data_IF_461242181499
#
_entry.id   IF_461242181499
#
_cell.length_a   1.000
_cell.length_b   1.000
_cell.length_c   1.000
_cell.angle_alpha   90.00
_cell.angle_beta   90.00
_cell.angle_gamma   90.00
#
_symmetry.space_group_name_H-M   'P 1'
#
loop_
_entity.id
_entity.type
_entity.pdbx_description
1 polymer ?
#
# COMPACT_ATOMS: atom_id res chain seq x y z
N UNK A 1 28.23 -20.60 31.68
CA UNK A 1 28.26 -19.30 31.93
C UNK A 1 27.58 -19.27 30.39
N UNK A 2 26.02 -18.53 30.29
CA UNK A 2 25.63 -18.77 29.28
C UNK A 2 25.75 -17.17 28.54
N UNK A 3 26.00 -17.28 27.46
CA UNK A 3 25.89 -15.54 26.78
C UNK A 3 24.21 -15.80 26.02
N UNK A 4 23.64 -15.52 26.23
CA UNK A 4 22.20 -14.94 24.95
C UNK A 4 22.62 -13.58 24.46
N UNK A 5 22.65 -13.20 23.34
CA UNK A 5 22.95 -12.30 22.30
C UNK A 5 20.90 -11.54 22.47
N UNK A 6 20.97 -10.92 22.67
CA UNK A 6 19.68 -9.79 22.84
C UNK A 6 19.50 -9.18 21.52
N UNK A 7 19.30 -9.44 20.78
CA UNK A 7 19.01 -8.87 19.81
C UNK A 7 18.13 -7.92 19.66
N UNK A 8 17.68 -5.88 20.08
CA UNK A 8 16.97 -5.53 19.98
C UNK A 8 16.01 -5.46 19.05
N UNK A 9 14.56 -5.89 20.02
CA UNK A 9 13.20 -5.40 18.29
C UNK A 9 13.12 -3.77 18.30
N UNK A 10 13.38 -3.71 17.17
CA UNK A 10 13.36 -2.00 16.28
C UNK A 10 11.77 -1.65 16.19
N UNK A 11 11.48 -1.61 17.42
CA UNK A 11 10.01 -1.23 17.10
C UNK A 11 10.44 0.47 17.08
N UNK A 12 9.69 0.97 15.73
CA UNK A 12 9.75 2.11 15.62
C UNK A 12 9.02 3.25 16.88
N UNK A 13 9.98 3.79 17.45
CA UNK A 13 9.06 4.83 18.41
C UNK A 13 9.27 6.40 17.87
N UNK A 14 7.64 6.71 17.48
CA UNK A 14 7.81 7.89 16.94
C UNK A 14 8.08 9.35 18.17
N UNK A 15 8.79 9.87 17.56
CA UNK A 15 9.67 10.93 18.68
C UNK A 15 8.87 11.88 19.16
N UNK A 16 8.83 11.82 20.83
CA UNK A 16 7.98 12.28 21.98
C UNK A 16 8.29 14.07 21.37
N UNK A 17 6.86 14.59 21.10
CA UNK A 17 6.39 15.90 21.17
C UNK A 17 6.26 16.43 22.08
N UNK A 18 7.17 17.22 23.18
CA UNK A 18 7.18 17.61 24.30
C UNK A 18 5.70 18.60 24.03
N UNK A 19 4.69 18.78 24.24
CA UNK A 19 3.44 19.41 24.51
C UNK A 19 3.69 20.70 25.29
N UNK A 20 4.89 21.17 25.70
CA UNK A 20 4.76 22.22 26.63
C UNK A 20 4.76 23.85 26.18
N UNK A 21 5.03 24.28 24.92
CA UNK A 21 5.19 25.06 24.34
C UNK A 21 4.03 25.47 23.30
N UNK A 22 2.98 25.19 23.36
CA UNK A 22 1.84 25.43 22.42
C UNK A 22 1.01 26.93 23.11
N UNK A 23 1.27 27.86 22.81
CA UNK A 23 0.55 28.57 23.07
C UNK A 23 -0.87 28.67 23.17
N UNK A 24 -2.02 29.33 24.03
CA UNK A 24 -3.33 28.91 23.89
C UNK A 24 -4.13 29.15 22.84
N UNK A 25 -4.53 29.25 21.71
CA UNK A 25 -5.53 29.77 21.11
C UNK A 25 -6.44 30.02 21.18
N UNK A 26 -7.10 31.12 21.67
CA UNK A 26 -8.24 31.61 22.07
C UNK A 26 -9.72 31.37 21.20
N UNK A 27 -10.28 30.61 22.43
CA UNK A 27 -12.16 30.40 22.05
C UNK A 27 -12.71 31.65 21.67
N UNK A 28 -12.84 31.77 20.28
CA UNK A 28 -13.93 32.84 19.97
C UNK A 28 -14.89 31.66 19.04
N UNK A 29 -16.09 31.60 19.76
CA UNK A 29 -17.19 31.18 18.98
C UNK A 29 -17.69 32.20 17.25
N UNK A 30 -17.31 31.10 16.29
CA UNK A 30 -17.99 32.00 15.38
C UNK A 30 -19.35 31.00 14.77
N UNK A 31 -20.36 31.42 14.61
CA UNK A 31 -21.53 30.83 14.26
C UNK A 31 -21.72 30.48 13.23
N UNK A 32 -21.93 28.73 12.95
CA UNK A 32 -21.94 28.74 11.45
C UNK A 32 -23.25 28.93 10.65
N UNK A 33 -23.75 29.38 9.62
CA UNK A 33 -25.00 29.61 8.85
C UNK A 33 -25.10 28.23 8.17
N UNK A 34 -26.60 28.42 8.41
CA UNK A 34 -27.55 26.99 8.00
C UNK A 34 -27.46 27.57 5.90
N UNK A 35 -27.07 26.72 5.26
CA UNK A 35 -27.03 26.49 4.08
C UNK A 35 -28.31 25.69 3.78
N UNK A 36 -29.11 25.83 2.27
CA UNK A 36 -30.36 24.88 1.99
C UNK A 36 -29.77 23.68 1.82
N UNK A 37 -30.85 22.45 1.85
CA UNK A 37 -30.45 21.30 0.94
C UNK A 37 -29.87 20.81 -0.07
N UNK A 38 -28.96 20.32 -0.19
CA UNK A 38 -28.44 19.97 -2.01
C UNK A 38 -29.06 19.29 -2.25
N UNK A 39 -30.34 18.94 -3.71
CA UNK A 39 -30.59 18.07 -3.84
C UNK A 39 -29.58 16.98 -4.70
N UNK A 40 -29.11 16.08 -4.22
CA UNK A 40 -28.62 15.14 -5.17
C UNK A 40 -27.97 13.98 -4.86
N UNK A 41 -28.74 13.09 -3.61
CA UNK A 41 -28.10 11.45 -3.18
C UNK A 41 -28.37 10.74 -4.09
N UNK A 42 -29.27 10.42 -5.46
CA UNK A 42 -29.30 9.38 -5.71
C UNK A 42 -28.61 8.99 -6.78
N UNK A 43 -27.17 9.58 -7.28
CA UNK A 43 -26.24 9.39 -7.86
C UNK A 43 -24.91 8.63 -7.32
N UNK A 44 -25.36 8.37 -6.34
CA UNK A 44 -23.96 7.71 -5.61
C UNK A 44 -23.85 6.19 -5.63
N UNK A 45 -25.20 5.39 -5.28
CA UNK A 45 -25.36 4.14 -5.40
C UNK A 45 -24.97 3.42 -6.73
N UNK A 46 -25.30 4.33 -7.84
CA UNK A 46 -24.91 3.79 -9.17
C UNK A 46 -23.85 3.59 -9.44
N UNK A 47 -22.53 4.50 -9.40
CA UNK A 47 -21.90 5.20 -9.15
C UNK A 47 -20.90 3.69 -8.45
N UNK A 48 -20.97 3.67 -7.71
CA UNK A 48 -20.92 2.92 -6.58
C UNK A 48 -20.60 1.10 -7.20
N UNK A 49 -21.94 1.08 -7.42
CA UNK A 49 -22.72 -0.32 -8.17
C UNK A 49 -21.59 -0.46 -9.98
N UNK A 50 -21.26 0.45 -10.37
CA UNK A 50 -20.77 0.10 -11.51
C UNK A 50 -19.10 0.44 -11.34
N UNK A 51 -18.78 0.39 -10.56
CA UNK A 51 -16.98 0.55 -9.90
C UNK A 51 -17.19 -0.83 -9.55
N UNK A 52 -17.60 -1.14 -8.90
CA UNK A 52 -18.12 -2.87 -8.19
C UNK A 52 -18.09 -3.98 -9.58
N UNK A 53 -18.97 -3.35 -10.54
CA UNK A 53 -19.30 -4.00 -11.96
C UNK A 53 -17.85 -4.15 -12.88
N UNK A 54 -17.33 -3.25 -12.77
CA UNK A 54 -16.15 -2.66 -14.19
C UNK A 54 -14.57 -3.57 -12.96
N UNK A 55 -14.72 -3.46 -12.02
CA UNK A 55 -13.98 -4.45 -11.51
C UNK A 55 -14.02 -5.92 -11.78
N UNK A 56 -15.56 -6.04 -11.67
CA UNK A 56 -15.72 -7.74 -12.50
C UNK A 56 -15.56 -8.35 -13.72
N UNK A 57 -15.15 -7.09 -14.54
CA UNK A 57 -15.06 -6.95 -15.89
C UNK A 57 -13.39 -7.13 -16.68
N UNK A 58 -12.98 -7.00 -15.61
CA UNK A 58 -11.16 -7.29 -15.79
C UNK A 58 -10.67 -8.61 -15.16
N UNK A 59 -10.25 -9.36 -17.06
CA UNK A 59 -9.77 -10.66 -16.98
C UNK A 59 -8.22 -10.53 -16.61
N UNK A 60 -8.82 -10.34 -14.66
CA UNK A 60 -7.55 -11.00 -13.78
C UNK A 60 -6.60 -11.97 -14.71
N UNK A 61 -6.18 -12.72 -14.91
CA UNK A 61 -5.64 -14.20 -14.98
C UNK A 61 -6.64 -14.93 -14.43
N UNK A 62 -6.56 -16.23 -15.02
CA UNK A 62 -7.59 -16.76 -14.56
C UNK A 62 -7.00 -17.44 -12.87
N UNK A 63 -7.81 -17.47 -11.90
CA UNK A 63 -7.96 -17.85 -10.88
C UNK A 63 -7.39 -19.25 -11.03
N UNK A 64 -6.13 -19.79 -10.06
CA UNK A 64 -6.69 -21.41 -10.08
C UNK A 64 -7.84 -21.43 -9.85
N UNK A 65 -8.27 -22.56 -10.21
CA UNK A 65 -9.67 -23.07 -9.63
C UNK A 65 -9.28 -23.60 -7.88
N UNK A 66 -9.87 -23.06 -7.06
CA UNK A 66 -9.58 -23.56 -5.77
C UNK A 66 -9.89 -24.98 -5.53
N UNK A 67 -9.10 -26.12 -4.96
CA UNK A 67 -9.26 -27.51 -5.54
C UNK A 67 -10.61 -27.95 -5.36
N UNK A 68 -11.52 -28.28 -6.57
CA UNK A 68 -12.46 -29.06 -6.25
C UNK A 68 -13.20 -30.32 -5.35
N UNK A 69 -11.47 -30.35 -4.02
CA UNK A 69 -12.06 -31.16 -3.41
C UNK A 69 -13.10 -30.89 -2.63
N UNK A 70 -14.19 -30.89 -1.73
CA UNK A 70 -14.99 -31.04 -1.07
C UNK A 70 -14.96 -31.33 0.05
N UNK A 71 -14.38 -29.92 0.82
CA UNK A 71 -14.11 -29.62 1.80
C UNK A 71 -14.93 -29.41 3.10
N UNK A 72 -14.49 -30.86 3.84
CA UNK A 72 -15.63 -30.72 5.56
C UNK A 72 -15.47 -29.35 6.14
N UNK A 73 -16.67 -29.06 6.44
CA UNK A 73 -17.01 -27.18 6.79
C UNK A 73 -16.39 -28.17 8.53
N UNK A 74 -15.26 -26.72 8.78
CA UNK A 74 -14.67 -26.75 10.26
C UNK A 74 -16.05 -26.71 10.82
N UNK A 75 -15.53 -27.37 12.32
CA UNK A 75 -16.67 -27.54 12.99
C UNK A 75 -16.23 -26.93 14.55
N UNK A 76 -15.02 -26.27 14.70
CA UNK A 76 -14.63 -25.22 15.68
C UNK A 76 -15.64 -23.64 15.38
N UNK A 77 -15.82 -23.20 16.55
CA UNK A 77 -15.76 -21.55 16.29
C UNK A 77 -15.48 -20.93 17.56
N UNK A 78 -14.19 -21.33 17.80
CA UNK A 78 -13.13 -20.74 18.77
C UNK A 78 -11.84 -20.98 18.41
N UNK A 79 -10.82 -20.15 17.98
CA UNK A 79 -9.47 -20.91 18.01
C UNK A 79 -9.06 -22.00 18.68
N UNK A 80 -9.06 -21.84 20.16
CA UNK A 80 -9.03 -22.62 21.35
C UNK A 80 -9.68 -23.96 21.00
N UNK A 81 -10.88 -24.01 20.36
CA UNK A 81 -11.44 -25.64 20.20
C UNK A 81 -10.98 -26.11 18.79
N UNK A 82 -9.99 -25.65 17.83
CA UNK A 82 -9.99 -26.42 17.06
C UNK A 82 -9.04 -27.54 16.82
N UNK A 83 -9.13 -28.96 16.28
CA UNK A 83 -8.26 -29.90 16.96
C UNK A 83 -7.22 -29.20 15.59
N UNK A 84 -5.99 -29.81 15.67
CA UNK A 84 -4.49 -30.04 15.01
C UNK A 84 -4.66 -30.00 13.98
N UNK A 85 -5.80 -30.93 13.05
CA UNK A 85 -6.20 -31.81 11.87
C UNK A 85 -6.38 -30.31 11.51
N UNK A 86 -7.50 -29.50 11.97
CA UNK A 86 -8.35 -28.67 11.31
C UNK A 86 -7.41 -27.20 11.03
N UNK A 87 -6.54 -26.91 12.49
CA UNK A 87 -5.15 -25.64 11.99
C UNK A 87 -4.43 -26.07 11.05
N UNK A 88 -3.45 -27.08 11.01
CA UNK A 88 -2.99 -28.12 9.68
C UNK A 88 -3.89 -27.19 8.24
N UNK A 89 -4.91 -28.57 8.28
CA UNK A 89 -6.07 -27.27 7.21
C UNK A 89 -6.03 -26.02 6.77
N UNK A 90 -6.32 -25.28 7.63
CA UNK A 90 -6.43 -23.83 7.85
C UNK A 90 -4.82 -23.04 7.64
N UNK A 91 -3.96 -23.65 7.96
CA UNK A 91 -2.65 -23.35 7.28
C UNK A 91 -2.41 -23.38 5.76
N UNK A 92 -2.54 -24.77 5.23
CA UNK A 92 -1.96 -25.17 3.47
C UNK A 92 -3.66 -23.98 3.26
N UNK A 93 -4.67 -23.73 3.49
CA UNK A 93 -5.27 -23.25 2.92
C UNK A 93 -5.17 -21.28 3.24
N UNK A 94 -4.39 -21.00 4.00
CA UNK A 94 -3.69 -19.38 4.25
C UNK A 94 -2.39 -19.52 2.79
N UNK A 95 -1.87 -20.47 3.16
CA UNK A 95 -0.56 -20.91 2.39
C UNK A 95 -0.46 -20.94 0.77
N UNK A 96 -1.82 -21.35 0.43
CA UNK A 96 -2.20 -21.00 -1.04
C UNK A 96 -2.62 -20.11 -1.47
N UNK A 97 -3.34 -19.45 -0.33
CA UNK A 97 -3.95 -18.04 -0.89
C UNK A 97 -3.01 -16.82 -0.71
N UNK A 98 -1.70 -17.04 -0.03
CA UNK A 98 -0.81 -15.94 0.13
C UNK A 98 -0.41 -16.23 -1.53
N UNK A 99 -0.09 -17.50 -2.29
CA UNK A 99 0.88 -17.10 -3.80
C UNK A 99 -0.67 -16.57 -4.27
N UNK A 100 -1.94 -16.19 -4.49
CA UNK A 100 -2.18 -15.59 -4.94
C UNK A 100 -2.88 -14.13 -4.42
N UNK A 101 -1.90 -13.54 -3.45
CA UNK A 101 -2.36 -12.28 -2.51
C UNK A 101 -2.20 -11.48 -3.54
N UNK A 102 -1.00 -11.07 -4.79
CA UNK A 102 -1.18 -10.24 -5.69
C UNK A 102 -2.15 -9.83 -6.38
N UNK A 103 -3.57 -10.71 -6.36
CA UNK A 103 -4.56 -10.63 -7.04
C UNK A 103 -5.83 -9.87 -6.34
N UNK A 104 -5.45 -9.53 -4.42
CA UNK A 104 -6.31 -8.70 -4.08
C UNK A 104 -5.31 -7.72 -4.06
N UNK A 105 -3.87 -7.48 -4.04
CA UNK A 105 -3.50 -5.87 -4.04
C UNK A 105 -3.31 -4.90 -5.63
N UNK A 106 -3.90 -6.23 -7.01
CA UNK A 106 -4.25 -5.47 -7.73
C UNK A 106 -5.76 -5.09 -8.07
N UNK A 107 -6.68 -6.30 -7.56
CA UNK A 107 -8.25 -5.93 -6.83
C UNK A 107 -8.53 -4.38 -6.09
N UNK A 108 -7.20 -4.37 -5.46
CA UNK A 108 -7.22 -2.52 -4.38
C UNK A 108 -6.55 -1.47 -5.50
N UNK A 109 -6.07 -1.51 -6.45
CA UNK A 109 -5.23 -0.85 -7.20
C UNK A 109 -6.44 -0.64 -8.46
N UNK A 110 -7.43 -1.58 -8.65
CA UNK A 110 -8.51 -1.29 -9.87
C UNK A 110 -9.60 -0.51 -9.04
N UNK A 111 -9.67 -0.40 -7.70
CA UNK A 111 -11.24 0.43 -6.97
C UNK A 111 -10.42 1.92 -7.18
N UNK A 112 -9.27 2.14 -7.42
CA UNK A 112 -8.91 3.44 -7.63
C UNK A 112 -9.10 4.07 -9.31
N UNK A 113 -9.36 3.25 -9.85
CA UNK A 113 -10.03 3.79 -11.83
C UNK A 113 -11.21 4.63 -11.51
N UNK A 114 -10.93 5.82 -11.95
CA UNK A 114 -12.03 6.29 -12.08
C UNK A 114 -11.87 8.07 -12.49
N UNK A 115 -12.90 8.60 -12.83
CA UNK A 115 -12.90 10.33 -12.97
C UNK A 115 -13.51 10.56 -10.87
N UNK A 116 -13.97 10.00 -10.02
CA UNK A 116 -14.22 9.92 -8.90
C UNK A 116 -13.05 10.14 -7.97
N UNK A 117 -11.90 9.29 -8.30
CA UNK A 117 -10.58 8.94 -8.07
C UNK A 117 -9.44 10.08 -8.64
N UNK A 118 -9.59 11.01 -9.00
CA UNK A 118 -8.94 11.98 -9.95
C UNK A 118 -8.50 13.21 -9.02
N UNK A 119 -8.80 12.82 -7.87
CA UNK A 119 -8.94 14.28 -6.56
C UNK A 119 -8.41 15.56 -7.36
N UNK A 120 -9.22 16.11 -8.48
CA UNK A 120 -8.92 17.49 -9.13
C UNK A 120 -7.39 17.75 -9.75
N UNK A 121 -6.93 16.69 -9.85
CA UNK A 121 -6.07 16.09 -11.18
C UNK A 121 -6.61 15.76 -12.27
N UNK A 122 -5.62 15.79 -13.42
CA UNK A 122 -5.94 14.75 -14.89
C UNK A 122 -6.33 13.52 -14.84
N UNK A 123 -5.74 12.93 -14.29
CA UNK A 123 -5.59 11.38 -13.97
C UNK A 123 -6.08 10.44 -12.80
N UNK A 124 -6.85 9.38 -12.79
CA UNK A 124 -6.73 8.53 -11.78
C UNK A 124 -6.10 8.28 -11.27
N UNK A 125 -6.44 7.94 -9.52
CA UNK A 125 -4.90 7.07 -8.65
C UNK A 125 -4.78 5.73 -9.66
N UNK A 126 -5.55 5.26 -10.14
CA UNK A 126 -5.15 3.55 -10.87
C UNK A 126 -4.03 4.32 -12.08
N UNK A 127 -4.57 5.49 -12.79
CA UNK A 127 -4.01 5.56 -14.01
C UNK A 127 -2.19 6.05 -13.64
N UNK A 128 -2.37 7.47 -12.37
CA UNK A 128 -1.27 7.70 -11.78
C UNK A 128 -0.45 6.67 -11.36
N UNK A 129 -0.88 5.62 -10.75
CA UNK A 129 0.50 4.44 -10.89
C UNK A 129 0.73 3.47 -11.70
N UNK A 130 -0.27 3.28 -12.81
CA UNK A 130 0.59 2.78 -14.39
C UNK A 130 1.61 3.83 -14.54
N UNK A 131 1.27 5.17 -14.69
CA UNK A 131 2.30 6.42 -14.92
C UNK A 131 3.85 5.98 -14.60
N UNK A 132 3.49 6.08 -13.37
CA UNK A 132 4.79 5.80 -12.30
C UNK A 132 5.70 4.67 -12.49
N UNK A 133 4.99 3.33 -12.37
CA UNK A 133 5.34 2.07 -12.54
C UNK A 133 5.82 2.38 -14.05
N UNK A 134 5.36 2.99 -14.88
CA UNK A 134 5.85 3.32 -16.51
C UNK A 134 7.27 4.05 -16.67
N UNK A 135 7.06 5.31 -15.82
CA UNK A 135 8.43 6.17 -16.11
C UNK A 135 9.84 4.98 -15.35
N UNK A 136 9.46 4.06 -14.44
CA UNK A 136 10.66 3.16 -13.48
C UNK A 136 10.75 2.44 -14.62
N UNK A 137 9.32 1.47 -14.92
CA UNK A 137 9.91 0.77 -15.91
C UNK A 137 11.21 0.93 -16.90
N UNK A 138 10.71 2.36 -17.71
CA UNK A 138 11.93 2.96 -18.53
C UNK A 138 12.99 3.62 -18.55
N UNK A 139 13.04 3.70 -17.19
CA UNK A 139 14.46 4.03 -16.03
C UNK A 139 15.13 3.21 -15.96
N UNK A 140 14.87 1.71 -15.96
CA UNK A 140 15.53 0.97 -15.56
C UNK A 140 15.57 0.42 -14.30
N UNK A 141 14.62 0.77 -13.31
CA UNK A 141 14.51 0.69 -12.30
C UNK A 141 14.42 -1.32 -12.23
N UNK A 142 14.74 -1.79 -10.87
CA UNK A 142 14.71 -2.88 -10.26
C UNK A 142 13.31 -3.52 -10.52
N UNK A 143 12.73 -4.80 -10.66
CA UNK A 143 11.86 -5.22 -10.81
C UNK A 143 10.66 -5.01 -9.75
N UNK A 144 11.34 -4.86 -8.55
CA UNK A 144 10.56 -4.85 -7.16
C UNK A 144 10.20 -3.01 -7.21
N UNK A 145 11.07 -2.37 -7.60
CA UNK A 145 10.88 -1.05 -7.55
C UNK A 145 9.67 -0.14 -8.56
N UNK A 146 9.71 -0.82 -9.99
CA UNK A 146 8.81 -0.96 -10.84
C UNK A 146 7.12 -1.41 -9.59
N UNK A 147 7.30 -2.62 -9.32
CA UNK A 147 6.37 -2.99 -8.56
C UNK A 147 5.80 -2.31 -7.44
N UNK A 148 6.53 -1.85 -6.97
CA UNK A 148 6.20 -0.49 -5.49
C UNK A 148 5.85 0.54 -6.08
N UNK A 149 6.32 1.02 -7.12
CA UNK A 149 5.58 2.03 -8.03
C UNK A 149 4.04 1.70 -8.52
N UNK A 150 4.19 0.52 -8.81
CA UNK A 150 2.59 0.44 -9.37
C UNK A 150 1.65 0.82 -8.42
N UNK A 151 2.14 0.54 -7.11
CA UNK A 151 1.47 0.27 -5.97
C UNK A 151 1.56 1.13 -4.73
N UNK A 152 2.41 2.62 -5.15
CA UNK A 152 2.72 3.08 -4.14
C UNK A 152 1.41 3.60 -3.60
N UNK A 153 0.24 4.42 -3.95
CA UNK A 153 -0.83 5.02 -3.53
C UNK A 153 -2.19 4.11 -3.10
N UNK A 154 -1.86 2.67 -3.23
CA UNK A 154 -2.79 1.51 -2.93
C UNK A 154 -2.95 1.93 -1.26
N UNK A 155 -4.28 2.63 -1.16
CA UNK A 155 -4.40 2.83 0.14
C UNK A 155 -4.63 4.26 0.49
N UNK A 156 -4.69 5.49 -0.63
CA UNK A 156 -4.04 6.71 -0.28
C UNK A 156 -5.93 7.43 0.32
N UNK A 157 -6.79 6.26 -0.70
CA UNK A 157 -8.59 6.74 -0.43
C UNK A 157 -9.12 6.15 1.26
N UNK A 158 -8.53 5.58 1.83
CA UNK A 158 -8.57 4.65 2.99
C UNK A 158 -7.96 5.98 4.21
N UNK A 159 -7.04 5.90 3.96
CA UNK A 159 -5.44 6.90 4.76
C UNK A 159 -5.03 7.31 4.34
N UNK A 160 -5.40 8.78 3.79
CA UNK A 160 -4.15 9.99 3.10
C UNK A 160 -2.96 10.60 3.58
N UNK A 161 -2.96 10.42 5.42
CA UNK A 161 -1.97 11.18 6.74
C UNK A 161 -1.28 9.83 6.55
N UNK A 162 -0.87 8.79 6.38
CA UNK A 162 0.33 7.85 6.13
C UNK A 162 -0.32 6.39 5.19
N UNK A 163 -0.41 7.55 4.06
CA UNK A 163 -0.98 6.09 2.73
C UNK A 163 0.57 5.45 2.53
N UNK A 164 1.49 5.90 2.70
CA UNK A 164 2.57 5.34 2.06
C UNK A 164 3.15 4.10 3.13
N UNK A 165 2.91 4.20 3.93
CA UNK A 165 2.85 2.90 5.34
C UNK A 165 1.74 1.27 4.64
N UNK A 166 0.65 1.51 3.81
CA UNK A 166 0.03 0.90 3.78
C UNK A 166 0.52 -0.34 2.39
N UNK A 167 0.71 0.02 1.16
CA UNK A 167 1.42 -0.65 0.41
C UNK A 167 2.77 -1.34 0.81
N UNK A 168 3.18 -0.02 1.63
CA UNK A 168 4.87 -0.37 2.26
C UNK A 168 4.91 -1.91 3.06
N UNK A 169 3.79 -1.96 4.16
CA UNK A 169 3.63 -2.79 4.83
C UNK A 169 2.90 -4.19 3.63
N UNK A 170 2.41 -4.03 2.96
CA UNK A 170 1.92 -5.52 2.18
C UNK A 170 3.01 -6.20 1.56
N UNK A 171 4.09 -4.96 0.84
CA UNK A 171 4.68 -5.38 0.34
C UNK A 171 6.16 -5.89 0.56
N UNK A 172 6.40 -5.70 1.80
CA UNK A 172 7.56 -6.05 2.52
C UNK A 172 7.94 -6.83 3.02
N UNK A 173 7.32 -7.89 2.62
CA UNK A 173 7.57 -9.54 2.69
C UNK A 173 8.36 -9.81 1.41
N UNK A 174 7.94 -8.91 0.87
CA UNK A 174 8.59 -9.58 -1.13
C UNK A 174 9.72 -8.46 -1.61
N UNK A 175 9.88 -7.27 -1.25
CA UNK A 175 11.02 -6.41 -1.43
C UNK A 175 12.19 -6.22 -0.47
N UNK A 176 13.17 -5.35 -1.02
CA UNK A 176 14.14 -4.85 0.06
C UNK A 176 13.84 -3.95 1.21
N UNK A 177 14.57 -3.50 1.76
CA UNK A 177 14.41 -2.80 3.09
C UNK A 177 14.55 -1.41 2.54
N UNK A 178 15.48 -0.89 1.70
CA UNK A 178 15.70 -0.01 0.67
C UNK A 178 14.00 0.21 0.15
N UNK A 179 13.46 -0.75 -0.70
CA UNK A 179 12.00 -0.42 -1.34
C UNK A 179 10.76 -0.74 -0.57
N UNK A 180 10.96 -1.11 0.30
CA UNK A 180 10.19 -1.12 1.84
C UNK A 180 10.33 0.63 1.88
N UNK A 181 11.41 0.72 2.42
CA UNK A 181 11.44 2.41 3.10
C UNK A 181 10.97 3.70 2.16
N UNK A 182 11.51 4.20 0.91
CA UNK A 182 10.98 4.59 -0.02
C UNK A 182 9.37 4.54 -0.03
N UNK A 183 8.54 3.37 -0.19
CA UNK A 183 7.13 3.27 -0.06
C UNK A 183 7.04 4.02 1.22
N UNK A 184 7.47 3.67 2.37
CA UNK A 184 6.74 4.18 3.87
C UNK A 184 7.18 5.70 4.07
N UNK A 185 7.97 6.27 2.85
CA UNK A 185 8.45 7.85 3.20
C UNK A 185 7.99 8.80 1.86
N UNK A 186 7.79 8.01 1.03
CA UNK A 186 7.31 8.66 -0.38
C UNK A 186 6.33 9.95 -0.22
N UNK A 187 5.81 9.81 0.53
CA UNK A 187 4.68 11.35 1.20
C UNK A 187 5.42 12.24 1.23
N UNK A 188 5.87 11.78 2.35
CA UNK A 188 7.01 13.12 3.05
C UNK A 188 7.90 13.68 2.02
N UNK A 189 8.44 13.33 0.79
CA UNK A 189 9.17 13.39 -0.06
C UNK A 189 8.91 14.16 -1.57
N UNK A 190 7.42 13.43 -1.59
CA UNK A 190 6.61 13.76 -2.73
C UNK A 190 6.39 15.75 -2.20
N UNK A 191 5.86 15.92 -0.97
CA UNK A 191 5.36 17.10 -0.71
C UNK A 191 6.51 18.06 -1.06
N UNK A 192 8.24 17.84 -1.60
CA UNK A 192 8.57 18.98 -1.69
C UNK A 192 8.67 19.62 -2.84
N UNK A 193 7.49 19.17 -4.02
CA UNK A 193 7.06 19.44 -4.88
C UNK A 193 5.96 20.20 -4.55
N UNK A 194 4.99 20.19 -3.75
CA UNK A 194 3.63 21.00 -3.77
C UNK A 194 3.64 21.63 -2.13
N UNK A 195 4.39 20.95 -0.98
CA UNK A 195 3.75 21.61 -0.23
C UNK A 195 4.03 22.66 0.57
N UNK A 196 4.61 23.77 -0.40
CA UNK A 196 4.88 25.04 -0.44
C UNK A 196 3.55 26.10 -0.72
N UNK A 197 2.62 25.52 -1.55
CA UNK A 197 1.21 26.10 -1.53
C UNK A 197 0.68 25.72 -0.33
N UNK A 198 0.83 25.50 0.89
CA UNK A 198 0.23 25.16 2.42
C UNK A 198 1.26 25.95 3.15
N UNK A 199 1.93 26.68 2.67
CA UNK A 199 3.10 27.03 3.23
C UNK A 199 3.91 26.08 4.69
N UNK A 200 3.97 25.58 3.73
CA UNK A 200 5.05 24.09 4.55
C UNK A 200 6.49 24.38 3.88
N UNK A 201 7.27 23.64 4.71
CA UNK A 201 8.87 23.92 4.51
C UNK A 201 9.07 22.28 3.40
N UNK A 202 9.47 23.21 2.10
CA UNK A 202 9.63 21.95 1.24
C UNK A 202 11.05 20.90 1.30
N UNK A 203 11.80 21.00 2.64
CA UNK A 203 12.82 20.59 2.88
C UNK A 203 12.48 19.71 4.04
N UNK A 204 11.37 19.28 4.25
CA UNK A 204 11.02 18.14 5.29
C UNK A 204 11.22 16.81 5.08
N UNK A 205 11.89 16.62 4.13
CA UNK A 205 12.99 15.44 3.72
C UNK A 205 14.01 15.27 4.45
N UNK A 206 14.51 16.36 4.50
CA UNK A 206 15.60 16.65 5.45
C UNK A 206 16.15 15.81 6.48
N UNK A 207 14.86 15.69 7.35
CA UNK A 207 14.95 14.58 8.25
C UNK A 207 15.52 13.11 8.19
N UNK A 208 15.83 12.96 7.25
CA UNK A 208 16.18 11.69 6.67
C UNK A 208 17.66 11.71 5.85
N UNK A 209 17.96 12.66 5.46
CA UNK A 209 19.35 12.74 4.77
C UNK A 209 20.38 11.33 5.31
N UNK A 210 20.24 10.88 6.40
CA UNK A 210 21.21 9.86 6.99
C UNK A 210 20.79 8.32 6.52
N UNK A 211 19.74 8.40 5.99
CA UNK A 211 18.97 7.18 5.52
C UNK A 211 19.77 6.65 4.01
N UNK A 212 20.46 5.51 3.90
CA UNK A 212 20.27 4.68 3.05
C UNK A 212 19.85 4.92 1.69
N UNK A 213 18.65 4.65 1.93
CA UNK A 213 17.54 4.66 0.63
C UNK A 213 17.41 6.35 0.56
N UNK A 214 17.63 7.34 0.91
CA UNK A 214 17.01 9.04 0.72
C UNK A 214 17.49 8.56 -0.62
N UNK A 215 18.32 8.70 -1.33
CA UNK A 215 18.43 9.17 -2.44
C UNK A 215 17.41 8.66 -3.75
N UNK A 216 16.94 7.38 -3.20
CA UNK A 216 16.68 6.87 -4.19
C UNK A 216 14.90 6.96 -3.59
N UNK A 217 14.39 7.13 -2.86
CA UNK A 217 13.34 8.53 -2.42
C UNK A 217 13.05 9.52 -2.87
N UNK A 218 14.51 10.42 -3.18
CA UNK A 218 14.34 11.59 -3.87
C UNK A 218 14.41 11.26 -5.37
N UNK A 219 14.48 10.46 -5.84
CA UNK A 219 14.30 9.90 -7.47
C UNK A 219 13.17 9.36 -7.78
N UNK A 220 12.57 8.47 -7.03
CA UNK A 220 10.89 8.21 -7.02
C UNK A 220 10.04 9.08 -7.36
N UNK A 221 10.53 10.11 -6.14
CA UNK A 221 9.81 11.21 -6.24
C UNK A 221 9.60 12.09 -7.23
N UNK A 222 10.95 12.67 -7.79
CA UNK A 222 11.73 13.48 -8.63
C UNK A 222 11.27 13.08 -9.69
N UNK A 223 11.33 11.40 -10.56
CA UNK A 223 11.77 11.36 -11.74
C UNK A 223 10.70 10.47 -12.12
N UNK A 224 9.44 10.17 -10.98
CA UNK A 224 8.41 9.15 -11.29
C UNK A 224 7.47 10.16 -10.91
N UNK A 225 7.11 9.83 -9.94
CA UNK A 225 5.76 9.78 -8.94
C UNK A 225 5.75 11.55 -8.96
N UNK A 226 6.07 12.64 -8.56
CA UNK A 226 5.31 13.69 -9.25
C UNK A 226 5.11 14.01 -10.70
N UNK A 227 5.52 13.64 -11.86
CA UNK A 227 5.33 13.23 -13.19
C UNK A 227 4.68 12.61 -13.57
N UNK A 228 3.82 11.71 -12.87
CA UNK A 228 2.70 10.91 -13.16
C UNK A 228 0.96 11.49 -12.99
N UNK A 229 0.90 13.08 -12.81
CA UNK A 229 -0.52 13.38 -13.10
C UNK A 229 -0.60 14.26 -14.57
N UNK A 230 -0.14 13.49 -15.48
CA UNK A 230 0.02 13.83 -17.29
C UNK A 230 -0.98 13.26 -17.50
N UNK A 231 -2.17 13.96 -18.30
CA UNK A 231 -3.54 13.43 -18.80
C UNK A 231 -3.03 13.03 -20.58
N UNK A 232 -2.27 13.37 -20.98
CA UNK A 232 -1.21 13.06 -22.15
C UNK A 232 -0.82 11.69 -22.12
N UNK A 233 -0.06 11.33 -21.26
CA UNK A 233 0.92 10.27 -21.07
C UNK A 233 0.88 8.86 -21.13
N UNK A 234 1.48 8.49 -22.29
CA UNK A 234 1.32 6.93 -22.25
C UNK A 234 1.60 6.42 -21.52
N UNK A 235 1.26 5.82 -21.09
CA UNK A 235 0.94 4.46 -19.69
C UNK A 235 1.24 3.11 -20.80
N UNK A 236 2.25 2.07 -19.87
CA UNK A 236 1.64 0.93 -20.31
C UNK A 236 0.54 0.30 -19.49
N UNK A 237 -0.49 -0.63 -20.43
CA UNK A 237 -1.39 -1.24 -19.86
C UNK A 237 -1.02 -2.27 -18.35
N UNK A 238 -1.62 -2.64 -17.43
CA UNK A 238 -1.57 -2.99 -16.56
C UNK A 238 -1.01 -4.25 -16.81
N UNK A 239 -1.14 -5.18 -17.88
CA UNK A 239 -0.93 -6.61 -18.14
C UNK A 239 0.99 -6.42 -18.27
N UNK A 240 1.40 -5.78 -19.00
CA UNK A 240 2.80 -5.24 -19.06
C UNK A 240 3.40 -5.55 -17.90
N UNK A 241 2.66 -5.41 -16.69
CA UNK A 241 3.64 -5.71 -15.16
C UNK A 241 3.72 -7.17 -14.85
N UNK A 242 2.53 -7.85 -15.15
CA UNK A 242 2.09 -9.22 -14.38
C UNK A 242 3.21 -9.86 -14.78
N UNK A 243 4.13 -10.14 -15.64
CA UNK A 243 5.42 -11.31 -15.15
C UNK A 243 6.34 -10.36 -13.58
N UNK A 244 6.61 -9.06 -13.78
CA UNK A 244 6.92 -8.45 -12.37
C UNK A 244 6.82 -8.74 -11.39
N UNK A 245 4.85 -8.55 -11.35
CA UNK A 245 4.19 -8.42 -10.21
C UNK A 245 4.27 -9.93 -9.34
N UNK A 246 4.57 -11.15 -10.23
CA UNK A 246 4.12 -12.58 -10.22
C UNK A 246 5.59 -12.61 -9.77
N UNK A 247 6.68 -12.27 -10.17
CA UNK A 247 7.89 -12.58 -9.89
C UNK A 247 8.19 -12.17 -8.42
N UNK A 248 7.66 -11.30 -7.93
CA UNK A 248 8.25 -10.47 -6.88
C UNK A 248 6.76 -11.38 -5.58
N UNK A 249 6.02 -11.37 -5.47
CA UNK A 249 5.18 -12.18 -5.30
C UNK A 249 5.21 -13.68 -5.52
N UNK A 250 6.27 -14.72 -5.86
CA UNK A 250 6.77 -15.22 -5.86
C UNK A 250 7.70 -15.86 -4.66
N UNK A 251 8.65 -14.76 -4.22
CA UNK A 251 9.55 -14.67 -3.30
C UNK A 251 9.31 -15.41 -1.71
N UNK A 252 10.15 -15.77 -1.61
CA UNK A 252 9.93 -16.55 -0.12
C UNK A 252 9.65 -14.82 0.49
N UNK A 253 8.42 -14.91 1.52
CA UNK A 253 7.87 -13.65 2.27
C UNK A 253 8.60 -13.83 3.25
N UNK A 254 9.44 -13.02 3.32
CA UNK A 254 10.33 -13.03 5.02
C UNK A 254 9.50 -11.54 5.95
N UNK A 255 10.02 -12.44 6.89
CA UNK A 255 9.98 -11.27 8.21
C UNK A 255 11.76 -11.21 8.37
N UNK A 256 11.97 -10.04 8.72
CA UNK A 256 13.37 -9.52 9.00
C UNK A 256 13.78 -9.76 10.68
N UNK A 257 12.93 -11.28 11.01
CA UNK A 257 14.07 -12.11 11.75
C UNK A 257 14.13 -13.28 10.84
N UNK A 258 15.56 -13.70 10.98
CA UNK A 258 15.67 -15.29 10.45
C UNK A 258 14.72 -16.36 11.53
N UNK A 259 15.08 -17.53 11.36
CA UNK A 259 14.59 -18.58 11.78
C UNK A 259 13.68 -18.51 13.03
N UNK A 260 14.05 -17.71 13.68
CA UNK A 260 13.83 -17.19 15.22
C UNK A 260 12.36 -16.27 15.21
N UNK A 261 12.39 -15.88 14.36
CA UNK A 261 11.09 -14.32 14.47
C UNK A 261 9.67 -15.22 14.92
N UNK A 262 9.04 -14.33 15.87
CA UNK A 262 7.90 -14.88 16.85
C UNK A 262 6.74 -14.58 15.85
N UNK A 263 6.97 -14.61 14.71
CA UNK A 263 5.53 -14.28 13.78
C UNK A 263 6.06 -15.25 12.45
N UNK A 264 6.92 -16.04 12.55
CA UNK A 264 6.98 -16.96 11.24
C UNK A 264 6.14 -17.97 10.93
N UNK A 265 5.52 -18.56 12.01
CA UNK A 265 4.54 -19.72 12.40
C UNK A 265 3.31 -19.27 11.88
N UNK A 266 2.95 -17.93 12.03
CA UNK A 266 1.44 -17.34 12.74
C UNK A 266 0.76 -17.64 11.29
N UNK A 267 -0.70 -17.81 11.48
CA UNK A 267 -1.42 -18.10 10.54
C UNK A 267 -1.26 -19.07 10.09
N UNK A 268 -0.33 -19.36 8.88
CA UNK A 268 -0.30 -20.88 8.08
C UNK A 268 0.24 -22.11 8.27
N UNK A 269 1.71 -22.06 9.90
CA UNK A 269 2.22 -22.83 10.64
C UNK A 269 3.43 -23.38 9.53
N UNK A 270 3.72 -22.32 8.54
CA UNK A 270 5.08 -22.91 8.10
C UNK A 270 6.13 -21.85 8.08
#
# INVERSE_FOLDING_TARGET
>A
RGGRDKNPLFIYSPPKVHLKDAAPICASLIAVPHSPPVCGMMNTQKAAAAVYRRAQSISLPAARPHSSVAVPEPKFIHLSGASRAEMQKVGALYAAAEKDSWRRLVALLETQRGDDTKLGTQVSLYDHGLQTATRAMKDGASEEMVVASLFHDVGELLCPKNHGEIPAAVLRPFVSEDTYWVLAHHEIFQAYHYIHHFDGDPNLRDAFKGHPAYDACVHFCADWDEKAFDGAYASYPIDKFWPLIKNVFSREAYWWAGPGHPKRMLVSGQ
#
